data_IF_873994138679
#
_entry.id   IF_873994138679
#
_cell.length_a   1.000
_cell.length_b   1.000
_cell.length_c   1.000
_cell.angle_alpha   90.00
_cell.angle_beta   90.00
_cell.angle_gamma   90.00
#
_symmetry.space_group_name_H-M   'P 1'
#
loop_
_entity.id
_entity.type
_entity.pdbx_description
1 polymer ?
#
# COMPACT_ATOMS: atom_id res chain seq x y z
N UNK A 1 -23.57 -3.90 -5.00
CA UNK A 1 -23.20 -3.51 -6.04
C UNK A 1 -22.42 -4.11 -7.04
N UNK A 2 -23.12 -4.39 -8.36
CA UNK A 2 -22.05 -5.21 -9.44
C UNK A 2 -21.52 -4.08 -10.30
N UNK A 3 -20.01 -3.88 -10.26
CA UNK A 3 -19.34 -3.34 -10.62
C UNK A 3 -18.58 -3.38 -12.07
N UNK A 4 -18.47 -4.81 -12.23
CA UNK A 4 -18.14 -5.38 -13.95
C UNK A 4 -18.54 -7.02 -13.46
N UNK A 5 -18.71 -7.28 -14.60
CA UNK A 5 -19.34 -9.30 -14.62
C UNK A 5 -18.17 -9.88 -15.95
N UNK A 6 -17.63 -10.33 -15.54
CA UNK A 6 -16.73 -11.24 -16.84
C UNK A 6 -17.24 -12.94 -17.19
N UNK A 7 -16.92 -13.04 -18.01
CA UNK A 7 -17.62 -14.85 -18.40
C UNK A 7 -16.23 -15.43 -18.46
N UNK A 8 -16.33 -16.72 -17.61
CA UNK A 8 -15.26 -17.49 -17.82
C UNK A 8 -15.75 -18.83 -17.70
N UNK A 9 -14.85 -19.51 -18.76
CA UNK A 9 -15.82 -21.21 -18.72
C UNK A 9 -17.12 -21.49 -18.72
N UNK A 10 -17.48 -20.14 -19.38
CA UNK A 10 -19.68 -20.07 -19.70
C UNK A 10 -20.34 -19.56 -18.71
N UNK A 11 -19.65 -19.46 -17.44
CA UNK A 11 -20.38 -19.22 -16.56
C UNK A 11 -20.16 -17.36 -16.13
N UNK A 12 -21.33 -16.61 -15.62
CA UNK A 12 -20.36 -15.09 -15.67
C UNK A 12 -20.37 -14.97 -14.00
N UNK A 13 -19.28 -14.58 -13.41
CA UNK A 13 -18.75 -13.90 -12.21
C UNK A 13 -19.13 -12.31 -12.30
N UNK A 14 -19.76 -11.87 -11.84
CA UNK A 14 -19.84 -10.80 -11.18
C UNK A 14 -18.93 -10.26 -10.12
N UNK A 15 -18.22 -8.75 -10.36
CA UNK A 15 -17.52 -8.42 -9.77
C UNK A 15 -18.19 -7.26 -8.32
N UNK A 16 -18.35 -7.93 -7.18
CA UNK A 16 -19.17 -7.19 -6.46
C UNK A 16 -18.94 -6.77 -5.27
N UNK A 17 -19.12 -5.13 -5.51
CA UNK A 17 -18.47 -4.71 -4.62
C UNK A 17 -19.94 -4.66 -2.93
N UNK A 18 -19.55 -5.84 -1.90
CA UNK A 18 -20.29 -6.24 -1.03
C UNK A 18 -19.93 -5.41 0.52
N UNK A 19 -20.63 -5.53 1.60
CA UNK A 19 -20.34 -4.94 2.43
C UNK A 19 -19.27 -5.39 3.27
N UNK A 20 -18.86 -6.79 3.16
CA UNK A 20 -17.65 -7.67 3.50
C UNK A 20 -16.11 -6.69 2.11
N UNK A 21 -16.47 -7.01 1.11
CA UNK A 21 -15.09 -6.52 0.02
C UNK A 21 -15.42 -5.26 0.25
N UNK A 22 -15.85 -4.34 0.89
CA UNK A 22 -16.10 -2.59 1.29
C UNK A 22 -14.95 -3.04 3.00
N UNK A 23 -15.17 -3.84 3.44
CA UNK A 23 -14.61 -3.98 5.11
C UNK A 23 -12.83 -4.58 4.49
N UNK A 24 -12.99 -5.35 3.92
CA UNK A 24 -11.54 -5.95 3.04
C UNK A 24 -10.54 -4.67 2.24
N UNK A 25 -11.24 -4.25 1.68
CA UNK A 25 -10.60 -3.12 0.80
C UNK A 25 -10.44 -1.82 2.06
N UNK A 26 -11.13 -1.88 2.92
CA UNK A 26 -10.65 -0.38 4.20
C UNK A 26 -9.88 -1.48 4.72
N UNK A 27 -9.50 -2.68 4.87
CA UNK A 27 -8.33 -3.18 6.11
C UNK A 27 -7.28 -3.09 5.32
N UNK A 28 -7.50 -3.50 4.17
CA UNK A 28 -5.96 -3.21 3.55
C UNK A 28 -5.45 -1.93 3.40
N UNK A 29 -6.39 -0.79 3.01
CA UNK A 29 -5.60 0.48 3.14
C UNK A 29 -5.68 0.87 4.72
N UNK A 30 -6.20 -0.06 6.05
CA UNK A 30 -5.42 0.22 6.95
C UNK A 30 -4.27 -0.58 7.16
N UNK A 31 -4.33 -1.81 7.08
CA UNK A 31 -3.07 -2.93 6.72
C UNK A 31 -1.87 -1.80 6.40
N UNK A 32 -1.88 -1.02 5.50
CA UNK A 32 -0.78 -0.84 4.72
C UNK A 32 -0.76 1.03 6.05
N UNK A 33 -1.44 1.31 6.37
CA UNK A 33 -1.47 2.39 7.40
C UNK A 33 -0.74 1.97 8.89
N UNK A 34 -1.09 0.74 9.35
CA UNK A 34 -0.27 0.23 10.34
C UNK A 34 1.14 0.05 10.17
N UNK A 35 1.18 -0.54 9.56
CA UNK A 35 2.76 -1.41 8.48
C UNK A 35 3.35 -0.06 9.09
N UNK A 36 3.44 1.10 8.23
CA UNK A 36 3.87 2.47 8.34
C UNK A 36 4.10 3.28 9.59
N UNK A 37 3.00 3.00 10.37
CA UNK A 37 3.13 3.38 11.83
C UNK A 37 3.86 2.54 12.85
N UNK A 38 4.50 1.50 12.29
CA UNK A 38 4.68 0.27 13.27
C UNK A 38 6.31 1.11 13.75
N UNK A 39 6.05 0.85 15.32
CA UNK A 39 7.39 1.25 16.16
C UNK A 39 8.60 0.35 15.55
N UNK A 40 9.12 -0.21 15.20
CA UNK A 40 10.22 -1.24 14.34
C UNK A 40 10.38 -0.10 12.99
N UNK A 41 9.35 0.65 12.78
CA UNK A 41 9.76 1.47 11.31
C UNK A 41 10.45 3.14 12.02
N UNK A 42 9.99 3.66 13.04
CA UNK A 42 10.36 4.53 13.34
C UNK A 42 11.61 4.05 14.00
N UNK A 43 12.28 2.59 14.27
CA UNK A 43 13.67 2.71 15.30
C UNK A 43 14.42 2.84 14.08
N UNK A 44 14.31 1.65 12.57
CA UNK A 44 14.24 1.44 11.33
C UNK A 44 14.92 2.83 11.02
N UNK A 45 14.27 3.94 10.79
CA UNK A 45 14.68 5.73 10.39
C UNK A 45 15.36 6.27 11.10
N UNK A 46 14.86 5.73 12.38
CA UNK A 46 16.17 6.45 13.63
C UNK A 46 17.75 5.85 13.08
N UNK A 47 17.70 4.36 13.02
CA UNK A 47 19.32 3.43 13.14
C UNK A 47 19.94 4.40 11.36
N UNK A 48 19.17 4.24 10.46
CA UNK A 48 19.38 4.67 9.14
C UNK A 48 20.10 6.32 9.10
N UNK A 49 19.29 7.39 10.19
CA UNK A 49 19.92 8.30 10.35
C UNK A 49 21.68 7.95 11.11
N UNK A 50 21.36 7.52 12.25
CA UNK A 50 22.89 7.35 12.59
C UNK A 50 24.12 6.55 11.94
N UNK A 51 23.72 5.57 11.21
CA UNK A 51 24.45 5.18 10.25
C UNK A 51 25.05 5.94 8.82
N UNK A 52 24.26 6.78 8.62
CA UNK A 52 24.56 8.08 7.55
C UNK A 52 25.23 8.92 8.33
N UNK A 53 25.11 9.95 9.84
CA UNK A 53 25.92 10.39 10.15
C UNK A 53 27.25 9.81 10.73
N UNK A 54 27.43 8.15 11.21
CA UNK A 54 29.16 7.99 11.46
C UNK A 54 29.50 7.99 10.27
N UNK A 55 28.94 7.50 8.93
CA UNK A 55 29.64 7.12 7.67
C UNK A 55 30.28 8.32 7.10
N UNK A 56 29.58 9.90 7.21
CA UNK A 56 29.67 10.96 6.93
C UNK A 56 31.24 11.50 7.87
N UNK A 57 31.16 11.08 9.14
CA UNK A 57 32.40 11.60 9.82
C UNK A 57 33.36 10.69 9.64
N UNK A 58 33.17 9.32 9.76
CA UNK A 58 34.26 8.56 9.12
C UNK A 58 34.77 8.64 7.87
N UNK A 59 34.50 9.44 6.79
CA UNK A 59 34.86 10.00 5.70
C UNK A 59 35.75 11.24 5.96
N UNK A 60 35.02 12.33 6.54
CA UNK A 60 35.55 13.40 7.17
C UNK A 60 36.82 13.13 7.58
N UNK A 61 37.18 12.28 8.55
CA UNK A 61 38.40 11.66 9.35
C UNK A 61 39.36 10.89 8.59
N UNK A 62 38.87 10.05 7.53
CA UNK A 62 39.60 10.01 6.02
C UNK A 62 40.63 10.76 5.57
N UNK A 63 39.61 12.03 5.05
CA UNK A 63 39.97 12.89 4.05
C UNK A 63 41.03 13.49 5.31
N UNK A 64 41.12 13.58 6.64
CA UNK A 64 41.94 14.45 7.37
C UNK A 64 43.53 13.33 7.46
N UNK A 65 43.35 12.50 7.50
CA UNK A 65 44.03 11.62 7.48
C UNK A 65 45.17 11.18 6.50
N UNK A 66 44.26 11.53 5.03
CA UNK A 66 45.20 11.83 3.48
C UNK A 66 45.87 13.25 3.34
N UNK A 67 45.43 14.01 4.23
CA UNK A 67 46.37 15.14 5.02
C UNK A 67 47.54 15.08 5.71
N UNK A 68 47.31 14.48 6.34
CA UNK A 68 48.29 14.06 7.32
C UNK A 68 49.12 12.94 7.09
N UNK A 69 49.13 12.72 6.09
CA UNK A 69 50.14 11.44 5.69
C UNK A 69 50.49 10.19 6.75
N UNK A 70 48.73 10.30 7.60
CA UNK A 70 49.35 8.91 8.37
C UNK A 70 48.53 7.48 8.15
N UNK A 71 49.41 6.47 7.92
CA UNK A 71 48.97 5.16 7.08
C UNK A 71 47.86 4.50 7.65
N UNK A 72 48.60 4.22 9.09
CA UNK A 72 47.96 3.22 9.86
C UNK A 72 46.15 3.62 9.57
N UNK A 73 45.77 5.12 10.33
CA UNK A 73 44.75 5.33 10.55
C UNK A 73 43.77 5.34 9.21
N UNK A 74 44.29 5.62 7.97
CA UNK A 74 43.60 5.79 7.16
C UNK A 74 43.24 4.81 6.20
N UNK A 75 44.05 3.19 6.65
CA UNK A 75 43.71 1.83 6.64
C UNK A 75 42.59 1.34 7.33
N UNK A 76 42.28 2.20 8.89
CA UNK A 76 41.17 1.58 9.63
C UNK A 76 40.47 2.24 9.31
N UNK A 77 40.14 3.65 8.72
CA UNK A 77 38.89 4.39 8.33
C UNK A 77 38.25 3.87 7.28
N UNK A 78 38.85 3.09 6.19
CA UNK A 78 38.65 2.59 5.60
C UNK A 78 37.79 1.34 5.37
N UNK A 79 38.55 0.44 6.46
CA UNK A 79 37.30 -0.88 6.56
C UNK A 79 36.02 0.09 7.44
N UNK A 80 36.37 1.00 8.44
CA UNK A 80 34.90 1.94 9.45
C UNK A 80 34.30 1.69 8.14
N UNK A 81 34.29 2.97 7.25
CA UNK A 81 33.65 3.11 5.86
C UNK A 81 32.73 2.36 5.70
N UNK A 82 33.33 0.84 5.09
CA UNK A 82 33.23 -0.09 4.08
C UNK A 82 31.68 -0.76 4.79
N UNK A 83 32.06 -1.26 6.70
CA UNK A 83 31.07 -1.62 7.25
C UNK A 83 29.85 -0.40 7.47
N UNK A 84 30.50 0.64 7.75
CA UNK A 84 28.98 1.51 7.98
C UNK A 84 28.02 1.46 6.19
N UNK A 85 28.94 1.14 5.24
CA UNK A 85 28.33 1.41 3.78
C UNK A 85 27.52 0.03 3.68
N UNK A 86 28.35 -1.11 4.00
CA UNK A 86 27.29 -2.29 3.86
C UNK A 86 26.23 -2.48 5.44
N UNK A 87 26.72 -1.78 6.24
CA UNK A 87 24.61 -1.71 7.33
C UNK A 87 23.69 -1.11 6.45
N UNK A 88 24.32 -0.12 6.23
CA UNK A 88 23.30 1.52 5.20
C UNK A 88 22.46 0.36 3.94
N UNK A 89 23.22 -0.35 3.51
CA UNK A 89 22.97 -1.34 2.05
C UNK A 89 21.70 -2.22 2.80
N UNK A 90 22.28 -2.46 3.72
CA UNK A 90 21.53 -3.98 4.61
C UNK A 90 19.80 -3.66 5.14
N UNK A 91 20.16 -2.10 5.43
CA UNK A 91 18.70 -1.27 6.41
C UNK A 91 18.12 -0.51 5.30
N UNK A 92 18.71 -0.24 4.01
CA UNK A 92 17.88 0.57 3.11
C UNK A 92 17.01 -1.10 2.01
N UNK A 93 17.45 -2.11 1.79
CA UNK A 93 16.86 -3.50 1.68
C UNK A 93 15.88 -3.36 2.84
N UNK A 94 15.64 -3.58 3.56
CA UNK A 94 14.74 -3.42 4.37
C UNK A 94 13.48 -2.67 4.75
N UNK A 95 13.67 -1.62 4.28
CA UNK A 95 12.80 -0.03 4.37
C UNK A 95 12.37 -0.09 2.80
N UNK A 96 12.97 -1.09 1.76
CA UNK A 96 12.55 -0.47 0.14
C UNK A 96 10.99 -0.67 0.09
N UNK A 97 10.60 -2.56 0.42
CA UNK A 97 9.28 -2.41 0.96
C UNK A 97 8.28 -1.35 1.27
N UNK A 98 8.84 -0.90 2.68
CA UNK A 98 7.54 0.29 3.56
C UNK A 98 7.53 1.78 2.81
N UNK A 99 8.78 1.94 1.98
CA UNK A 99 8.61 3.02 1.02
C UNK A 99 7.94 2.94 -0.28
N UNK A 100 7.84 1.61 -0.77
CA UNK A 100 6.98 1.17 -1.96
C UNK A 100 5.36 1.19 -1.37
N UNK A 101 4.91 0.99 0.07
CA UNK A 101 3.69 0.82 0.42
C UNK A 101 3.48 2.10 0.88
N UNK A 102 4.32 3.23 1.61
CA UNK A 102 4.14 4.36 1.84
C UNK A 102 3.90 5.30 0.29
N UNK A 103 4.25 4.75 -0.55
CA UNK A 103 3.96 5.39 -1.96
C UNK A 103 2.88 5.28 -2.80
N UNK A 104 2.27 3.73 -2.25
CA UNK A 104 1.10 3.30 -2.84
C UNK A 104 -0.41 4.13 -1.73
N UNK A 105 0.84 4.51 0.18
CA UNK A 105 -0.91 5.21 0.29
C UNK A 105 -0.96 6.96 -0.28
N UNK A 106 0.43 7.15 -0.46
CA UNK A 106 0.51 8.59 -1.17
C UNK A 106 -0.40 8.76 -2.53
N UNK A 107 -0.55 7.84 -3.37
CA UNK A 107 -0.66 7.83 -4.33
C UNK A 107 -1.97 6.97 -4.49
N UNK A 108 -2.78 6.73 -3.97
CA UNK A 108 -4.20 5.43 -3.28
C UNK A 108 -3.75 4.28 -4.42
N UNK A 109 -2.11 3.70 -4.85
CA UNK A 109 -2.47 2.85 -5.74
C UNK A 109 -2.18 1.48 -5.01
N UNK A 110 -3.08 1.19 -4.61
CA UNK A 110 -3.86 -0.14 -4.26
C UNK A 110 -3.72 -1.10 -5.65
N UNK A 111 -2.92 -2.00 -5.38
CA UNK A 111 -3.32 -3.34 -6.91
C UNK A 111 -4.44 -3.12 -6.86
N UNK A 112 -4.54 -3.25 -8.49
CA UNK A 112 -6.10 -3.16 -9.28
C UNK A 112 -6.30 -4.65 -9.17
N UNK A 113 -5.32 -5.53 -9.56
CA UNK A 113 -5.64 -7.03 -9.17
C UNK A 113 -6.26 -7.27 -7.77
N UNK A 114 -5.77 -7.31 -6.95
CA UNK A 114 -5.97 -7.47 -5.21
C UNK A 114 -7.28 -6.96 -5.39
N UNK A 115 -7.71 -5.62 -5.79
CA UNK A 115 -9.19 -4.96 -5.16
C UNK A 115 -9.87 -5.79 -6.24
N UNK A 116 -10.08 -5.77 -7.66
CA UNK A 116 -10.42 -7.14 -8.41
C UNK A 116 -10.88 -8.70 -7.65
N UNK A 117 -9.81 -9.38 -7.26
CA UNK A 117 -9.97 -10.25 -6.73
C UNK A 117 -10.61 -11.15 -5.49
N UNK A 118 -10.61 -9.13 -4.17
CA UNK A 118 -11.53 -8.87 -3.31
C UNK A 118 -13.21 -8.80 -3.63
N UNK A 119 -13.77 -8.06 -4.77
CA UNK A 119 -14.79 -8.15 -5.18
C UNK A 119 -15.46 -10.05 -5.43
N UNK A 120 -14.67 -10.49 -5.80
CA UNK A 120 -14.95 -11.66 -6.24
C UNK A 120 -14.64 -13.15 -4.85
N UNK A 121 -13.72 -12.95 -4.16
CA UNK A 121 -13.96 -13.76 -2.91
C UNK A 121 -15.02 -13.34 -2.24
N UNK A 122 -14.90 -11.86 -2.01
CA UNK A 122 -16.00 -11.48 -0.89
C UNK A 122 -17.58 -11.46 -1.57
N UNK A 123 -17.78 -11.46 -2.80
CA UNK A 123 -19.21 -11.78 -3.16
C UNK A 123 -19.94 -13.72 -2.68
N UNK A 124 -21.04 -13.21 -1.89
CA UNK A 124 -21.44 -14.73 -1.31
C UNK A 124 -22.19 -15.70 -2.23
N UNK A 125 -22.64 -14.87 -3.63
CA UNK A 125 -23.04 -15.93 -4.64
C UNK A 125 -22.09 -17.36 -5.29
N UNK A 126 -20.42 -17.01 -4.82
CA UNK A 126 -19.47 -17.14 -5.45
C UNK A 126 -18.61 -18.14 -4.21
N UNK A 127 -19.30 -17.73 -3.17
CA UNK A 127 -18.72 -19.02 -1.83
C UNK A 127 -18.13 -19.94 -1.81
N UNK A 128 -17.16 -20.48 -1.95
CA UNK A 128 -16.44 -22.05 -1.81
C UNK A 128 -15.77 -22.64 -3.53
N UNK A 129 -16.25 -21.23 -4.39
CA UNK A 129 -15.36 -21.70 -6.05
C UNK A 129 -14.53 -20.93 -6.13
N UNK A 130 -13.92 -19.42 -5.27
CA UNK A 130 -13.03 -18.19 -5.28
C UNK A 130 -12.21 -18.59 -4.55
N UNK A 131 -11.38 -19.63 -5.12
CA UNK A 131 -9.82 -20.09 -4.52
C UNK A 131 -8.87 -19.20 -5.22
N UNK A 132 -7.96 -18.59 -4.43
CA UNK A 132 -6.46 -17.60 -5.08
C UNK A 132 -6.08 -18.54 -6.84
N UNK A 133 -5.94 -19.92 -6.47
CA UNK A 133 -5.44 -20.64 -7.67
C UNK A 133 -6.79 -20.27 -8.90
N UNK A 134 -7.87 -20.37 -8.71
CA UNK A 134 -9.02 -20.07 -9.42
C UNK A 134 -8.96 -18.61 -10.02
N UNK A 135 -9.00 -17.55 -9.32
CA UNK A 135 -9.09 -16.13 -9.66
C UNK A 135 -7.84 -16.09 -10.51
N UNK A 136 -6.41 -16.45 -10.53
CA UNK A 136 -5.25 -16.46 -11.22
C UNK A 136 -5.45 -16.76 -12.53
N UNK A 137 -5.78 -18.25 -12.42
CA UNK A 137 -6.62 -18.73 -13.53
C UNK A 137 -7.22 -18.14 -14.76
N UNK A 138 -8.23 -17.29 -14.28
CA UNK A 138 -9.40 -16.62 -14.51
C UNK A 138 -8.67 -15.43 -15.08
N UNK A 139 -7.83 -14.94 -14.31
CA UNK A 139 -7.28 -13.55 -14.90
C UNK A 139 -6.09 -13.94 -15.87
N UNK A 140 -5.10 -14.54 -15.58
CA UNK A 140 -4.64 -15.18 -16.99
C UNK A 140 -5.77 -15.70 -18.48
N UNK A 141 -6.60 -16.36 -18.32
CA UNK A 141 -7.76 -15.94 -19.12
C UNK A 141 -8.03 -14.74 -19.52
N UNK A 142 -8.43 -14.06 -19.09
CA UNK A 142 -8.48 -12.85 -19.11
C UNK A 142 -7.93 -11.70 -20.48
N UNK A 143 -6.26 -11.88 -19.63
CA UNK A 143 -5.13 -11.47 -20.14
C UNK A 143 -5.15 -11.60 -21.57
N UNK A 144 -5.22 -13.46 -21.88
CA UNK A 144 -5.57 -14.12 -23.08
C UNK A 144 -6.30 -13.61 -24.04
N UNK A 145 -7.72 -12.97 -23.35
CA UNK A 145 -8.97 -12.85 -24.18
C UNK A 145 -8.71 -11.39 -24.60
N UNK A 146 -8.34 -10.42 -23.40
CA UNK A 146 -8.35 -9.34 -23.64
C UNK A 146 -7.40 -8.38 -24.13
N UNK A 147 -5.86 -9.24 -23.95
CA UNK A 147 -4.59 -8.44 -24.55
C UNK A 147 -4.59 -7.70 -22.62
N UNK A 148 -3.14 -8.26 -22.57
CA UNK A 148 -2.35 -7.40 -21.19
C UNK A 148 -2.54 -6.17 -20.85
N UNK A 149 -2.79 -4.92 -22.34
CA UNK A 149 -2.81 -3.44 -22.27
C UNK A 149 -4.19 -3.47 -21.76
N UNK A 150 -5.29 -3.61 -22.54
CA UNK A 150 -6.85 -3.72 -22.01
C UNK A 150 -7.16 -4.22 -20.81
N UNK A 151 -6.53 -5.80 -20.35
CA UNK A 151 -6.74 -6.32 -18.90
C UNK A 151 -6.31 -5.12 -17.70
N UNK A 152 -5.20 -4.28 -18.00
CA UNK A 152 -4.61 -3.31 -17.40
C UNK A 152 -5.64 -2.15 -16.98
N UNK A 153 -6.48 -1.41 -18.18
CA UNK A 153 -6.86 -0.73 -18.40
C UNK A 153 -8.11 -0.76 -17.79
N UNK A 154 -8.64 -2.41 -17.58
CA UNK A 154 -9.86 -2.67 -16.70
C UNK A 154 -9.68 -3.06 -15.37
N UNK A 155 -8.44 -3.48 -14.67
CA UNK A 155 -8.35 -3.35 -13.71
C UNK A 155 -8.12 -2.06 -13.34
N UNK A 156 -8.05 -0.89 -13.22
CA UNK A 156 -7.56 0.11 -13.03
C UNK A 156 -9.05 0.33 -13.39
N UNK A 157 -10.17 1.15 -14.21
CA UNK A 157 -11.54 1.06 -14.07
C UNK A 157 -12.34 0.34 -13.01
N UNK A 158 -11.67 -0.82 -13.20
CA UNK A 158 -12.66 -1.39 -12.22
C UNK A 158 -12.12 -1.27 -10.42
N UNK A 159 -11.34 -0.32 -10.15
CA UNK A 159 -10.80 0.21 -8.95
C UNK A 159 -11.07 1.50 -8.67
N UNK A 160 -11.83 2.40 -9.68
CA UNK A 160 -11.59 3.64 -9.71
C UNK A 160 -12.97 3.79 -9.53
N UNK A 161 -13.73 3.19 -10.50
CA UNK A 161 -15.46 2.11 -9.59
C UNK A 161 -15.49 2.15 -8.24
N UNK A 162 -14.38 1.55 -7.66
CA UNK A 162 -14.70 1.08 -6.36
C UNK A 162 -14.41 2.12 -5.52
N UNK A 163 -13.57 2.88 -5.45
CA UNK A 163 -13.07 3.92 -5.00
C UNK A 163 -14.24 5.45 -4.92
N UNK A 164 -14.33 5.25 -6.01
CA UNK A 164 -16.04 6.66 -6.03
C UNK A 164 -17.10 6.06 -5.88
N UNK A 165 -17.25 4.79 -5.62
CA UNK A 165 -18.23 4.30 -4.55
C UNK A 165 -18.45 4.37 -3.44
N UNK A 166 -17.07 4.07 -2.91
CA UNK A 166 -16.74 4.24 -1.15
C UNK A 166 -16.95 5.53 -0.72
N UNK A 167 -16.30 6.05 -1.72
CA UNK A 167 -16.12 7.61 -0.84
C UNK A 167 -17.75 8.67 -1.43
N UNK A 168 -18.44 8.44 -2.62
CA UNK A 168 -20.07 8.89 -2.49
C UNK A 168 -20.32 8.38 -1.29
N UNK A 169 -20.25 7.13 -0.20
CA UNK A 169 -20.74 6.62 0.71
C UNK A 169 -20.51 7.07 2.08
N UNK A 170 -18.88 7.41 1.69
CA UNK A 170 -18.26 8.27 3.37
C UNK A 170 -18.91 9.37 3.31
N UNK A 171 -19.17 10.79 2.31
CA UNK A 171 -19.41 11.92 1.61
C UNK A 171 -20.78 11.81 2.84
N UNK A 172 -21.76 10.63 1.73
CA UNK A 172 -23.08 10.43 2.49
C UNK A 172 -23.30 10.32 3.96
N UNK A 173 -22.65 9.39 4.56
CA UNK A 173 -22.86 9.56 5.88
C UNK A 173 -22.24 10.93 6.71
N UNK A 174 -21.31 11.35 6.17
CA UNK A 174 -20.78 12.70 6.70
C UNK A 174 -22.03 13.85 6.75
N UNK A 175 -22.78 14.10 5.59
CA UNK A 175 -24.25 14.47 5.47
C UNK A 175 -24.87 14.51 6.31
N UNK A 176 -25.45 12.77 6.46
CA UNK A 176 -26.27 12.45 7.47
C UNK A 176 -26.14 12.97 8.83
N UNK A 177 -24.62 12.64 9.33
CA UNK A 177 -24.01 12.84 10.88
C UNK A 177 -23.94 14.62 10.95
N UNK A 178 -23.56 15.72 10.28
CA UNK A 178 -24.12 16.99 10.33
C UNK A 178 -24.91 17.41 10.60
N UNK A 179 -26.07 17.07 9.80
CA UNK A 179 -27.61 17.19 10.04
C UNK A 179 -27.90 17.20 11.12
N UNK A 180 -27.53 15.63 11.69
CA UNK A 180 -28.02 15.11 13.01
C UNK A 180 -27.01 16.24 13.72
N UNK A 181 -26.02 16.35 13.70
CA UNK A 181 -25.35 17.62 14.66
C UNK A 181 -26.38 18.71 14.58
N UNK A 182 -26.95 19.44 14.10
CA UNK A 182 -27.64 20.76 13.48
C UNK A 182 -29.14 20.23 14.28
N UNK A 183 -29.60 18.82 13.88
CA UNK A 183 -30.77 18.66 14.73
C UNK A 183 -31.08 18.95 16.44
N UNK A 184 -29.45 18.45 16.55
CA UNK A 184 -29.27 18.20 18.40
C UNK A 184 -29.19 19.86 18.74
N UNK A 185 -28.42 20.57 18.38
CA UNK A 185 -28.24 21.94 18.39
C UNK A 185 -29.31 23.41 18.79
N UNK A 186 -30.23 22.70 17.73
CA UNK A 186 -31.81 23.42 17.86
C UNK A 186 -32.65 22.57 18.78
N UNK A 187 -32.67 22.43 19.84
CA UNK A 187 -34.46 21.94 20.19
C UNK A 187 -35.47 23.20 20.26
N UNK A 188 -36.35 22.89 19.20
CA UNK A 188 -37.49 23.50 19.38
C UNK A 188 -37.69 24.40 20.25
N UNK A 189 -38.08 25.07 20.07
CA UNK A 189 -38.67 26.29 21.24
C UNK A 189 -40.22 25.57 21.62
N UNK A 190 -40.43 24.93 22.91
CA UNK A 190 -41.63 24.09 22.97
C UNK A 190 -42.57 25.83 22.86
N UNK A 191 -43.50 25.39 22.58
CA UNK A 191 -44.89 26.69 22.08
C UNK A 191 -45.36 26.24 23.28
#
# INVERSE_FOLDING_TARGET
MNIWTYKYNGKDYPFKLTRAARKAINELQFKIFDELQNPEILTMAGELSEIQQKLNAAKMEDNKSEMEDNKSEMEDNKSEIAQYEAELNALSIKMMPLMKDFVKLQSNDIDPEEIAAILLKENKDLKGEMTDQFIDDMFDDMVNTLGMEKFDEKMVEITARVFTVIQLLKDKLEAINTVKKEKTKNPLPMS
#
